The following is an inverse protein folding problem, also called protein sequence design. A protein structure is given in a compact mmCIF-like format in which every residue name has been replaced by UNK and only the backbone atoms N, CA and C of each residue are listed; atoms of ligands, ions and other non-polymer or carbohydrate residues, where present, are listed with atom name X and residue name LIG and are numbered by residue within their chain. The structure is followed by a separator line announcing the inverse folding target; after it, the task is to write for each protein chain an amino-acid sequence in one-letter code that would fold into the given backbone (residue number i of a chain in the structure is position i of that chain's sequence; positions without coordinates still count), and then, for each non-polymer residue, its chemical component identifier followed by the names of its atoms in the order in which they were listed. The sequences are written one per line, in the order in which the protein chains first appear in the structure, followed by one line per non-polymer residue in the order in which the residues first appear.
data_IF_150483878352
#
_entry.id   IF_150483878352
#
_cell.length_a   1.000
_cell.length_b   1.000
_cell.length_c   1.000
_cell.angle_alpha   90.00
_cell.angle_beta   90.00
_cell.angle_gamma   90.00
#
_symmetry.space_group_name_H-M   'P 1'
#
loop_
_entity.id
_entity.type
_entity.pdbx_description
1 polymer ?
#
# COMPACT_ATOMS: atom_id res chain seq x y z
N UNK A 1 3.38 6.45 14.67
CA UNK A 1 3.17 6.24 13.25
C UNK A 1 1.92 5.32 13.33
N UNK A 2 1.39 5.73 12.25
CA UNK A 2 0.10 5.18 12.24
C UNK A 2 0.07 5.23 10.57
N UNK A 3 0.05 3.96 10.12
CA UNK A 3 -0.25 3.39 8.29
C UNK A 3 -1.95 3.09 8.83
N UNK A 4 -2.55 3.68 7.44
CA UNK A 4 -4.06 3.65 7.05
C UNK A 4 -4.20 3.26 5.55
N UNK A 5 -4.75 2.18 5.48
CA UNK A 5 -5.46 2.29 4.04
C UNK A 5 -6.87 2.79 3.84
N UNK A 6 -6.91 3.77 2.55
CA UNK A 6 -7.97 4.66 2.53
C UNK A 6 -8.97 4.10 1.39
N UNK A 7 -8.61 3.25 0.93
CA UNK A 7 -9.17 2.35 -0.12
C UNK A 7 -9.03 0.86 0.06
N UNK A 8 -10.01 -0.30 0.12
CA UNK A 8 -9.62 -1.54 -0.13
C UNK A 8 -9.03 -1.80 -2.29
N UNK A 9 -8.29 -2.63 -2.33
CA UNK A 9 -8.28 -3.20 -4.19
C UNK A 9 -9.93 -3.17 -4.63
N UNK A 10 -9.78 -2.76 -5.94
CA UNK A 10 -10.78 -3.28 -6.28
C UNK A 10 -11.10 -4.89 -6.93
N UNK A 11 -12.36 -5.25 -6.23
CA UNK A 11 -12.69 -6.60 -6.32
C UNK A 11 -12.01 -7.19 -7.56
N UNK A 12 -12.73 -6.98 -8.90
CA UNK A 12 -11.86 -7.58 -10.16
C UNK A 12 -10.24 -7.64 -10.33
N UNK A 13 -9.70 -6.72 -9.34
CA UNK A 13 -7.70 -7.33 -9.20
C UNK A 13 -7.42 -8.48 -8.56
N UNK A 14 -8.45 -9.00 -7.90
CA UNK A 14 -8.34 -10.10 -6.74
C UNK A 14 -8.77 -11.76 -7.87
N UNK A 15 -7.13 -12.37 -8.10
CA UNK A 15 -7.86 -13.47 -8.98
C UNK A 15 -8.20 -14.55 -8.48
N UNK A 16 -9.72 -14.46 -8.16
CA UNK A 16 -10.30 -15.73 -7.90
C UNK A 16 -10.67 -16.36 -8.80
N UNK A 17 -10.67 -16.52 -10.06
CA UNK A 17 -10.93 -17.48 -11.22
C UNK A 17 -9.72 -18.37 -11.62
N UNK A 18 -8.05 -17.35 -11.38
CA UNK A 18 -6.61 -18.08 -11.56
C UNK A 18 -6.94 -19.05 -10.40
N UNK A 19 -7.28 -18.39 -8.97
CA UNK A 19 -7.16 -19.31 -7.99
C UNK A 19 -8.01 -20.54 -8.30
N UNK A 20 -9.04 -20.96 -8.59
CA UNK A 20 -9.95 -21.75 -8.49
C UNK A 20 -9.24 -22.85 -9.34
N UNK A 21 -8.88 -21.94 -10.61
CA UNK A 21 -7.94 -23.07 -11.62
C UNK A 21 -6.62 -23.77 -10.91
N UNK A 22 -6.04 -22.95 -9.78
CA UNK A 22 -4.72 -23.58 -9.16
C UNK A 22 -4.96 -24.60 -8.37
N UNK A 23 -6.42 -24.52 -7.53
CA UNK A 23 -6.82 -25.45 -6.38
C UNK A 23 -7.11 -26.67 -7.89
N UNK A 24 -7.70 -26.83 -8.77
CA UNK A 24 -8.16 -27.79 -10.06
C UNK A 24 -9.53 -28.11 -8.96
N UNK A 25 -10.33 -26.78 -9.19
CA UNK A 25 -11.64 -27.14 -9.01
C UNK A 25 -12.51 -27.20 -10.56
N UNK A 26 -13.43 -28.06 -10.28
CA UNK A 26 -14.38 -27.95 -11.84
C UNK A 26 -14.83 -27.18 -11.90
N UNK A 27 -14.64 -26.86 -13.57
CA UNK A 27 -15.35 -25.80 -14.35
C UNK A 27 -16.51 -26.50 -15.21
N UNK A 28 -17.08 -25.61 -15.75
CA UNK A 28 -18.55 -25.53 -16.62
C UNK A 28 -19.44 -26.32 -16.14
N UNK A 29 -19.72 -26.40 -14.70
CA UNK A 29 -20.89 -27.09 -14.14
C UNK A 29 -21.99 -26.00 -14.23
N UNK A 30 -23.18 -26.15 -13.79
CA UNK A 30 -24.19 -25.48 -13.30
C UNK A 30 -24.16 -24.31 -12.09
N UNK A 31 -23.43 -24.88 -11.47
CA UNK A 31 -22.33 -24.58 -9.93
C UNK A 31 -21.56 -24.00 -9.79
N UNK A 32 -20.76 -23.17 -11.07
CA UNK A 32 -19.38 -22.97 -11.12
C UNK A 32 -19.21 -21.15 -10.52
N UNK A 33 -18.64 -21.41 -10.04
CA UNK A 33 -18.63 -19.98 -9.00
C UNK A 33 -19.17 -19.99 -7.71
N UNK A 34 -19.92 -21.30 -7.09
CA UNK A 34 -20.42 -21.55 -5.98
C UNK A 34 -19.67 -20.60 -4.68
N UNK A 35 -18.21 -20.92 -4.98
CA UNK A 35 -17.21 -20.61 -4.04
C UNK A 35 -16.28 -19.89 -4.18
N UNK A 36 -16.87 -18.70 -5.20
CA UNK A 36 -16.63 -17.51 -6.09
C UNK A 36 -16.21 -16.98 -4.04
N UNK A 37 -16.46 -16.51 -3.19
CA UNK A 37 -17.07 -15.71 -2.24
C UNK A 37 -16.09 -16.22 -1.10
N UNK A 38 -15.81 -17.22 -0.74
CA UNK A 38 -14.71 -17.96 -0.15
C UNK A 38 -13.60 -17.95 -0.25
N UNK A 39 -13.21 -18.03 -2.14
CA UNK A 39 -11.74 -17.95 -2.60
C UNK A 39 -11.40 -16.48 -2.20
N UNK A 40 -12.21 -15.76 -2.84
CA UNK A 40 -11.67 -14.72 -2.42
C UNK A 40 -11.54 -13.69 -1.16
N UNK A 41 -11.92 -14.35 -0.35
CA UNK A 41 -12.21 -13.92 1.20
C UNK A 41 -10.35 -14.62 1.74
N UNK A 42 -10.30 -16.08 1.10
CA UNK A 42 -8.66 -16.89 1.36
C UNK A 42 -7.60 -15.96 0.72
N UNK A 43 -7.72 -15.57 -0.62
CA UNK A 43 -7.02 -14.48 -0.83
C UNK A 43 -6.35 -13.74 -0.55
N UNK A 44 -7.53 -12.66 -0.22
CA UNK A 44 -7.75 -11.22 0.46
C UNK A 44 -6.74 -11.24 2.07
N UNK A 45 -7.34 -12.56 2.69
CA UNK A 45 -6.16 -12.91 3.83
C UNK A 45 -4.96 -13.64 3.53
N UNK A 46 -4.21 -14.20 2.31
CA UNK A 46 -3.55 -14.37 2.17
C UNK A 46 -2.33 -13.29 1.62
N UNK A 47 -3.20 -12.08 0.58
CA UNK A 47 -2.71 -10.95 0.24
C UNK A 47 -1.86 -10.41 1.67
N UNK A 48 -3.17 -10.11 2.62
CA UNK A 48 -2.59 -9.17 3.71
C UNK A 48 -1.70 -9.80 4.50
N UNK A 49 -1.49 -11.18 4.82
CA UNK A 49 -0.40 -11.71 5.27
C UNK A 49 1.03 -11.77 4.83
N UNK A 50 0.74 -11.94 3.44
CA UNK A 50 2.35 -11.79 2.58
C UNK A 50 2.84 -9.81 2.82
N UNK A 51 1.81 -9.21 2.51
CA UNK A 51 1.96 -7.61 2.34
C UNK A 51 2.48 -7.14 4.03
N UNK A 52 2.10 -7.47 4.78
CA UNK A 52 2.29 -7.31 6.48
C UNK A 52 3.95 -8.23 7.01
N UNK A 53 3.97 -8.94 6.03
CA UNK A 53 5.29 -9.65 6.22
C UNK A 53 6.79 -8.91 5.43
N UNK A 54 6.18 -8.38 4.11
CA UNK A 54 7.42 -8.06 3.18
C UNK A 54 7.43 -6.42 3.05
N UNK A 55 5.80 -5.65 3.67
CA UNK A 55 5.90 -4.41 3.69
C UNK A 55 5.94 -4.03 2.25
N UNK A 56 5.23 -4.61 1.43
CA UNK A 56 5.14 -4.61 0.40
C UNK A 56 3.34 -4.59 -0.06
N UNK A 57 2.33 -3.61 -0.57
CA UNK A 57 1.56 -3.73 -1.40
C UNK A 57 1.43 -4.79 -2.50
N UNK A 58 0.71 -5.61 -2.64
CA UNK A 58 0.29 -6.34 -4.04
C UNK A 58 -0.15 -5.51 -5.06
N UNK A 59 -0.99 -5.15 -4.52
CA UNK A 59 -2.21 -4.07 -5.55
C UNK A 59 -2.38 -2.51 -5.14
N UNK A 60 -1.81 -2.03 -6.25
CA UNK A 60 -2.02 -0.39 -5.84
C UNK A 60 -3.26 0.13 -5.55
N UNK A 61 -2.70 1.09 -4.52
CA UNK A 61 -3.99 1.35 -3.72
C UNK A 61 -3.27 2.97 -2.72
N UNK A 62 -4.40 3.89 -2.30
CA UNK A 62 -4.38 4.80 -1.86
C UNK A 62 -4.25 4.42 -0.33
N UNK A 63 -2.95 5.08 0.62
CA UNK A 63 -2.94 5.28 1.99
C UNK A 63 -2.58 6.33 2.70
N UNK A 64 -2.90 6.37 3.58
CA UNK A 64 -2.70 7.74 4.61
C UNK A 64 -1.45 7.03 5.62
N UNK A 65 -0.16 7.92 6.30
CA UNK A 65 0.50 7.49 6.68
C UNK A 65 1.13 9.13 7.66
N UNK A 66 0.37 8.78 8.97
CA UNK A 66 0.32 9.76 10.10
C UNK A 66 1.74 9.43 10.49
N UNK A 67 2.49 10.82 10.97
CA UNK A 67 3.90 10.57 11.78
C UNK A 67 3.98 11.84 13.02
N UNK A 68 4.36 11.77 14.22
CA UNK A 68 4.27 13.00 14.87
C UNK A 68 5.51 13.83 15.19
N UNK A 69 6.41 13.00 14.45
CA UNK A 69 7.64 13.38 13.72
C UNK A 69 8.31 13.00 12.74
N UNK A 70 9.70 13.62 12.20
CA UNK A 70 10.47 12.86 11.09
C UNK A 70 11.48 11.96 11.69
N UNK A 71 11.17 10.66 11.06
CA UNK A 71 12.35 10.02 11.86
C UNK A 71 14.05 10.54 11.52
N UNK A 72 14.34 11.37 10.05
CA UNK A 72 15.77 11.48 9.95
C UNK A 72 15.48 13.03 9.76
N UNK A 73 16.69 13.85 10.47
CA UNK A 73 16.47 15.06 10.19
C UNK A 73 16.25 15.92 9.00
N UNK A 74 16.53 15.25 7.27
CA UNK A 74 15.56 15.26 6.56
C UNK A 74 14.87 14.36 5.81
N UNK A 75 14.77 13.54 6.33
CA UNK A 75 14.08 12.39 5.51
C UNK A 75 13.15 11.51 6.71
N UNK A 76 11.88 10.84 5.37
CA UNK A 76 10.86 10.12 6.08
C UNK A 76 10.81 8.65 5.52
N UNK A 77 10.77 7.29 5.99
CA UNK A 77 10.67 6.21 5.12
C UNK A 77 9.18 6.02 5.32
N UNK A 78 8.69 5.45 4.02
CA UNK A 78 7.72 5.36 3.79
C UNK A 78 7.09 3.71 4.34
N UNK A 79 6.65 3.33 5.09
CA UNK A 79 6.77 1.76 5.32
C UNK A 79 6.05 0.47 4.58
N UNK A 80 5.40 0.88 3.71
CA UNK A 80 5.00 0.28 2.56
C UNK A 80 5.18 0.74 0.95
N UNK A 81 5.61 -0.40 0.22
CA UNK A 81 5.82 -0.10 -1.45
C UNK A 81 5.67 -0.85 -2.16
N UNK A 82 5.91 -1.47 -3.72
CA UNK A 82 6.81 -0.13 -3.79
C UNK A 82 5.77 1.47 -4.32
N UNK A 83 6.09 2.63 -3.88
CA UNK A 83 5.23 3.72 -4.15
C UNK A 83 5.40 4.22 -4.95
N UNK A 84 3.96 4.84 -5.95
CA UNK A 84 3.53 4.89 -7.23
C UNK A 84 3.71 6.45 -7.66
N UNK A 85 2.95 7.14 -6.34
CA UNK A 85 2.87 8.82 -6.21
C UNK A 85 2.70 8.98 -4.29
N UNK A 86 3.18 10.11 -4.40
CA UNK A 86 3.15 10.72 -2.97
C UNK A 86 2.07 11.96 -3.35
N UNK A 87 0.52 11.96 -3.11
CA UNK A 87 -0.27 12.90 -3.89
C UNK A 87 -0.19 14.26 -2.79
N UNK A 88 0.51 13.97 -1.44
CA UNK A 88 0.59 15.41 -0.32
C UNK A 88 0.96 14.96 0.65
N UNK A 89 1.49 16.27 1.36
CA UNK A 89 1.83 16.03 2.71
C UNK A 89 1.26 17.42 3.16
N UNK A 90 0.31 16.89 4.57
CA UNK A 90 -0.35 17.95 5.47
C UNK A 90 0.49 18.12 6.60
N UNK A 91 0.04 19.05 7.42
CA UNK A 91 0.59 19.34 8.33
C UNK A 91 -0.27 19.68 9.32
N UNK A 92 -0.89 19.20 10.39
CA UNK A 92 -1.60 19.26 11.37
C UNK A 92 -1.20 19.84 12.94
N UNK A 93 -1.86 21.07 13.03
CA UNK A 93 -1.63 21.79 14.59
C UNK A 93 -2.21 21.06 15.48
N UNK A 94 -2.39 21.54 16.62
CA UNK A 94 -2.63 20.86 18.22
C UNK A 94 -4.52 21.43 18.21
N UNK A 95 -4.20 22.19 17.32
CA UNK A 95 -5.72 22.41 17.65
C UNK A 95 -6.74 21.81 15.77
N UNK A 96 -6.02 21.44 15.43
CA UNK A 96 -6.41 20.03 14.46
C UNK A 96 -6.61 21.26 13.27
N UNK A 97 -5.59 21.69 12.87
CA UNK A 97 -5.55 22.88 11.86
C UNK A 97 -4.89 22.06 10.51
N UNK A 98 -5.22 22.32 9.52
CA UNK A 98 -4.43 21.20 8.36
C UNK A 98 -3.86 22.71 7.26
N UNK A 99 -2.52 22.06 7.19
CA UNK A 99 -1.84 23.24 6.43
C UNK A 99 -1.22 22.25 5.63
N UNK A 100 -1.55 22.09 4.25
CA UNK A 100 -0.78 21.39 3.22
C UNK A 100 0.48 21.99 2.80
N UNK A 101 1.64 21.16 3.03
CA UNK A 101 3.02 21.55 2.76
C UNK A 101 3.81 21.97 0.77
N UNK A 102 4.28 23.12 1.08
CA UNK A 102 3.94 23.32 -0.41
C UNK A 102 5.18 22.32 -0.95
N UNK A 103 4.20 21.68 -2.29
CA UNK A 103 5.12 20.53 -2.86
C UNK A 103 6.84 20.63 -3.26
N UNK A 104 7.21 21.66 -3.67
CA UNK A 104 8.03 22.71 -3.94
C UNK A 104 9.52 22.10 -2.52
N UNK A 105 9.10 22.02 -1.40
CA UNK A 105 9.60 21.98 -0.09
C UNK A 105 10.42 20.31 -0.06
N UNK A 106 9.66 19.51 -0.64
CA UNK A 106 10.09 17.87 -0.73
C UNK A 106 9.74 17.24 -1.92
N UNK A 107 10.75 16.18 -1.82
CA UNK A 107 10.55 14.70 -2.84
C UNK A 107 10.52 13.45 -2.50
N UNK A 108 10.48 12.75 -3.91
CA UNK A 108 9.97 11.04 -3.24
C UNK A 108 11.24 10.69 -3.54
N UNK A 109 12.20 9.80 -2.87
CA UNK A 109 13.36 9.06 -3.12
C UNK A 109 12.84 8.18 -3.66
N UNK A 110 12.35 7.63 -4.89
CA UNK A 110 11.81 6.17 -5.35
C UNK A 110 13.04 4.82 -5.55
N UNK A 111 13.07 4.57 -4.48
CA UNK A 111 13.45 3.17 -4.26
C UNK A 111 12.77 2.02 -3.95
N UNK A 112 13.64 1.23 -4.51
CA UNK A 112 12.42 -0.23 -4.71
C UNK A 112 12.26 -0.66 -3.38
N UNK A 113 13.54 -0.74 -2.38
CA UNK A 113 13.58 -1.32 -0.97
C UNK A 113 13.42 -0.33 -0.06
N UNK A 114 13.41 0.80 -0.11
CA UNK A 114 13.40 1.43 1.26
C UNK A 114 12.80 3.09 0.77
N UNK A 115 11.72 3.18 -0.22
CA UNK A 115 11.34 4.20 -0.52
C UNK A 115 10.98 5.63 0.87
N UNK A 116 11.38 6.50 0.27
CA UNK A 116 11.29 7.44 1.46
C UNK A 116 10.94 9.51 1.21
N UNK A 117 10.16 10.23 1.47
CA UNK A 117 9.65 11.47 1.54
C UNK A 117 11.48 11.49 1.84
N UNK A 118 12.05 12.85 1.43
CA UNK A 118 13.13 13.85 1.51
C UNK A 118 12.46 14.99 1.57
N UNK A 119 13.72 16.11 2.27
CA UNK A 119 13.15 17.31 1.63
C UNK A 119 14.34 18.06 0.38
N UNK A 120 13.37 18.49 -0.53
CA UNK A 120 13.99 18.76 -1.90
C UNK A 120 15.05 20.08 -1.60
N UNK A 121 16.12 19.94 -2.72
CA UNK A 121 17.66 19.98 -2.92
C UNK A 121 18.12 19.59 -0.98
N UNK A 122 18.42 19.21 -0.75
CA UNK A 122 18.80 18.84 0.36
C UNK A 122 18.45 19.82 1.77
N UNK A 123 16.62 20.13 1.28
CA UNK A 123 16.32 21.21 2.81
C UNK A 123 15.85 20.12 3.72
N UNK A 124 15.70 20.31 5.16
CA UNK A 124 14.78 20.04 5.55
C UNK A 124 13.44 19.47 5.45
N UNK A 125 12.58 18.38 6.02
CA UNK A 125 11.44 18.12 5.46
C UNK A 125 10.28 19.39 6.67
N UNK A 126 8.88 19.81 6.09
CA UNK A 126 8.37 21.24 6.55
C UNK A 126 8.58 20.24 8.09
N UNK A 127 8.44 21.77 8.65
CA UNK A 127 8.51 21.54 10.45
C UNK A 127 6.89 21.34 10.68
N UNK A 128 6.75 19.89 11.42
CA UNK A 128 5.90 19.27 12.10
C UNK A 128 5.74 20.14 13.61
N UNK A 129 4.26 21.02 13.43
CA UNK A 129 4.18 21.73 15.17
C UNK A 129 4.05 21.01 15.88
N UNK A 130 4.28 21.59 16.88
CA UNK A 130 4.52 21.55 18.68
C UNK A 130 3.08 20.57 18.70
N UNK A 131 3.11 18.95 19.18
CA UNK A 131 2.14 18.39 19.78
C UNK A 131 0.99 18.22 18.27
N UNK A 132 1.49 18.29 16.85
CA UNK A 132 0.85 18.16 15.70
C UNK A 132 1.27 16.76 15.25
N UNK A 133 1.21 16.77 13.80
CA UNK A 133 1.51 15.36 12.82
C UNK A 133 1.53 15.91 11.81
N UNK A 134 1.63 14.93 10.73
CA UNK A 134 2.09 15.40 9.30
C UNK A 134 1.19 13.58 9.03
N UNK A 135 0.33 14.02 8.09
CA UNK A 135 -0.26 12.94 7.29
C UNK A 135 0.56 13.31 5.89
N UNK A 136 0.82 11.91 5.14
CA UNK A 136 1.17 12.07 3.67
C UNK A 136 0.10 10.66 3.20
N UNK A 137 -0.46 11.83 2.75
CA UNK A 137 -1.06 10.65 1.21
C UNK A 137 -0.21 10.02 0.09
N UNK A 138 -0.51 8.70 -0.27
CA UNK A 138 0.62 8.12 -1.18
C UNK A 138 -0.07 6.75 -1.89
N UNK A 139 0.19 6.60 -2.62
CA UNK A 139 -0.17 5.44 -3.62
C UNK A 139 0.96 4.39 -3.52
N UNK A 140 0.62 3.36 -2.82
CA UNK A 140 1.57 2.03 -3.21
C UNK A 140 1.01 1.22 -3.93
N UNK A 141 2.04 -0.11 -4.19
CA UNK A 141 2.02 -1.11 -5.24
C UNK A 141 2.25 -1.66 -6.13
N UNK A 142 2.49 -3.20 -6.73
CA UNK A 142 2.77 -3.16 -8.25
C UNK A 142 2.49 -2.52 -9.01
N UNK A 143 1.07 -2.72 -9.05
CA UNK A 143 0.31 -2.50 -10.41
C UNK A 143 -1.26 -2.31 -9.93
N UNK A 144 -2.46 -2.06 -10.83
CA UNK A 144 -3.75 -2.19 -10.47
C UNK A 144 -4.23 -3.12 -10.66
N UNK A 145 -3.69 -4.16 -11.63
CA UNK A 145 -4.00 -5.67 -11.80
C UNK A 145 -3.57 -6.53 -11.26
N UNK A 146 -3.63 -8.00 -11.22
CA UNK A 146 -2.99 -8.79 -10.61
C UNK A 146 -1.55 -9.56 -11.01
N UNK A 147 -1.45 -9.41 -12.50
CA UNK A 147 -0.49 -9.62 -13.34
C UNK A 147 0.67 -8.41 -12.95
N UNK A 148 0.75 -7.19 -12.59
CA UNK A 148 1.44 -6.25 -12.01
C UNK A 148 2.38 -6.69 -11.27
N UNK A 149 1.72 -8.10 -10.51
CA UNK A 149 2.67 -8.63 -9.03
C UNK A 149 3.67 -9.55 -9.47
N UNK A 150 4.82 -9.48 -9.08
CA UNK A 150 6.05 -10.49 -9.08
C UNK A 150 5.30 -11.52 -9.27
N UNK A 151 5.80 -12.92 -10.42
CA UNK A 151 5.27 -13.72 -10.34
C UNK A 151 5.30 -14.90 -9.02
N UNK A 152 6.58 -14.78 -8.08
CA UNK A 152 7.38 -15.69 -7.51
C UNK A 152 6.08 -14.85 -6.44
N UNK A 153 5.58 -13.84 -6.67
CA UNK A 153 5.09 -12.81 -4.62
C UNK A 153 3.26 -13.58 -5.20
N UNK A 154 3.02 -13.43 -6.60
CA UNK A 154 1.75 -14.41 -6.77
C UNK A 154 1.90 -15.60 -6.83
N UNK A 155 2.32 -16.33 -7.30
CA UNK A 155 2.75 -18.03 -6.29
C UNK A 155 2.79 -18.36 -4.85
N UNK A 156 2.94 -17.35 -4.35
CA UNK A 156 3.44 -17.42 -2.39
C UNK A 156 1.81 -17.00 -1.82
N UNK A 157 1.22 -16.27 -2.70
CA UNK A 157 -0.05 -15.91 -2.38
C UNK A 157 -0.90 -17.37 -2.75
N UNK A 158 -1.00 -18.01 -3.76
CA UNK A 158 -1.79 -19.08 -3.98
C UNK A 158 -1.36 -19.83 -3.28
N UNK A 159 0.05 -20.57 -2.71
CA UNK A 159 0.64 -21.55 -2.09
C UNK A 159 -0.47 -21.19 -0.30
N UNK A 160 -0.10 -20.33 0.28
CA UNK A 160 -0.63 -19.78 1.16
C UNK A 160 -2.03 -19.50 1.40
N UNK A 161 -3.18 -19.17 0.59
CA UNK A 161 -4.57 -19.13 0.47
C UNK A 161 -4.47 -20.32 -0.10
N UNK A 162 -4.10 -21.52 -0.63
CA UNK A 162 -4.55 -23.03 -0.47
C UNK A 162 -3.90 -23.92 0.86
N UNK A 163 -3.53 -23.44 1.63
CA UNK A 163 -3.28 -23.91 2.97
C UNK A 163 -4.49 -24.22 4.35
#
# INVERSE_FOLDING_TARGET
MILTEVSAPAAEAVPVRAFAEHLRLGSGFADDGALDGALELYLRAAMAAIEARIGRALLARPFSFSVTRWREDASQGLPIGPVRSVEGVTLYGADGAGAEADPETWSVLRDSQRPRLVGRFGRSLPRIPRSGHAEIRFTAGFGESWDAAPADLRQAVFLLAAH
#
